data_IF_008509832301
#
_entry.id   IF_008509832301
#
_cell.length_a   1.000
_cell.length_b   1.000
_cell.length_c   1.000
_cell.angle_alpha   90.00
_cell.angle_beta   90.00
_cell.angle_gamma   90.00
#
_symmetry.space_group_name_H-M   'P 1'
#
loop_
_entity.id
_entity.type
_entity.pdbx_description
1 polymer ?
#
# COMPACT_ATOMS: atom_id res chain seq x y z
N UNK A 1 11.21 -8.85 1.36
CA UNK A 1 9.97 -8.54 1.19
C UNK A 1 9.01 -8.27 1.61
N UNK A 2 8.59 -9.59 2.28
CA UNK A 2 7.59 -9.58 3.61
C UNK A 2 7.71 -8.43 4.45
N UNK A 3 9.32 -8.56 5.27
CA UNK A 3 9.84 -7.37 6.31
C UNK A 3 9.45 -6.21 6.30
N UNK A 4 9.47 -5.85 5.11
CA UNK A 4 10.02 -4.40 4.54
C UNK A 4 8.26 -3.86 4.19
N UNK A 5 7.30 -4.26 3.63
CA UNK A 5 6.28 -4.17 3.07
C UNK A 5 5.18 -4.96 3.52
N UNK A 6 5.35 -5.92 4.25
CA UNK A 6 3.89 -6.86 4.97
C UNK A 6 3.38 -6.35 5.81
N UNK A 7 3.89 -4.81 6.61
CA UNK A 7 2.94 -4.13 7.22
C UNK A 7 2.19 -3.16 7.01
N UNK A 8 2.93 -2.57 5.43
CA UNK A 8 2.26 -1.56 4.24
C UNK A 8 0.82 -2.22 3.92
N UNK A 9 0.92 -3.17 3.14
CA UNK A 9 0.54 -4.26 2.47
C UNK A 9 -0.92 -4.91 3.40
N UNK A 10 -0.56 -4.79 4.88
CA UNK A 10 -1.39 -5.07 5.90
C UNK A 10 -2.17 -4.62 6.40
N UNK A 11 -1.72 -3.46 6.53
CA UNK A 11 -2.39 -2.01 7.34
C UNK A 11 -3.15 -1.52 5.98
N UNK A 12 -3.35 -1.65 4.75
CA UNK A 12 -4.06 -1.56 3.81
C UNK A 12 -5.10 -2.47 3.80
N UNK A 13 -4.53 -3.88 3.88
CA UNK A 13 -6.04 -4.59 3.71
C UNK A 13 -6.98 -4.48 5.00
N UNK A 14 -6.10 -4.34 6.28
CA UNK A 14 -6.71 -4.07 7.47
C UNK A 14 -8.22 -2.73 7.22
N UNK A 15 -7.27 -1.48 6.27
CA UNK A 15 -8.24 -0.73 6.53
C UNK A 15 -9.19 -0.72 5.98
N UNK A 16 -9.33 -1.46 4.98
CA UNK A 16 -10.01 -2.20 3.57
C UNK A 16 -11.33 -2.76 4.30
N UNK A 17 -10.96 -3.94 5.08
CA UNK A 17 -11.44 -4.96 5.98
C UNK A 17 -12.47 -4.17 7.23
N UNK A 18 -13.71 -5.46 7.22
CA UNK A 18 -14.31 -5.21 8.67
C UNK A 18 -13.85 -5.57 9.67
N UNK A 19 -12.70 -6.31 9.74
CA UNK A 19 -12.06 -7.34 10.79
C UNK A 19 -10.78 -7.98 10.31
N UNK A 20 -9.72 -8.38 11.34
CA UNK A 20 -8.51 -9.05 10.74
C UNK A 20 -8.61 -10.17 9.97
N UNK A 21 -9.45 -11.13 9.85
CA UNK A 21 -9.53 -12.51 9.85
C UNK A 21 -9.82 -11.94 8.10
N UNK A 22 -11.07 -11.05 7.48
CA UNK A 22 -10.57 -10.60 6.51
C UNK A 22 -9.81 -10.12 5.82
N UNK A 23 -8.78 -9.33 6.44
CA UNK A 23 -7.36 -8.93 6.23
C UNK A 23 -6.73 -9.87 5.56
N UNK A 24 -6.39 -10.88 6.59
CA UNK A 24 -5.80 -11.55 6.24
C UNK A 24 -6.07 -12.78 5.00
N UNK A 25 -7.35 -12.77 5.12
CA UNK A 25 -7.88 -13.06 3.83
C UNK A 25 -7.65 -12.33 2.29
N UNK A 26 -7.40 -11.21 2.54
CA UNK A 26 -7.37 -10.76 1.07
C UNK A 26 -5.68 -10.87 1.10
N UNK A 27 -4.43 -10.50 1.83
CA UNK A 27 -3.27 -11.01 1.63
C UNK A 27 -3.33 -12.27 1.38
N UNK A 28 -3.81 -13.36 1.70
CA UNK A 28 -3.54 -14.86 1.03
C UNK A 28 -4.00 -14.65 -0.32
N UNK A 29 -5.08 -14.40 -0.57
CA UNK A 29 -5.43 -13.95 -2.15
C UNK A 29 -4.64 -13.37 -3.14
N UNK A 30 -4.02 -12.40 -2.27
CA UNK A 30 -3.12 -11.59 -3.24
C UNK A 30 -1.86 -12.45 -3.75
N UNK A 31 -1.27 -12.88 -2.58
CA UNK A 31 -0.12 -13.77 -2.54
C UNK A 31 -0.59 -15.07 -3.52
N UNK A 32 -1.10 -15.68 -3.44
CA UNK A 32 -1.67 -16.74 -4.50
C UNK A 32 -1.91 -16.36 -5.57
N UNK A 33 -2.39 -15.23 -6.16
CA UNK A 33 -2.19 -14.73 -7.37
C UNK A 33 -0.82 -14.01 -7.59
N UNK A 34 -0.03 -13.76 -7.20
CA UNK A 34 1.57 -13.42 -7.84
C UNK A 34 2.19 -14.57 -7.63
N UNK A 35 1.64 -15.93 -7.16
CA UNK A 35 2.71 -17.25 -7.20
C UNK A 35 1.76 -17.56 -8.44
N UNK A 36 0.51 -18.05 -8.72
CA UNK A 36 -0.10 -18.05 -9.83
C UNK A 36 0.18 -17.78 -11.13
N UNK A 37 0.30 -15.98 -10.82
CA UNK A 37 0.85 -15.17 -12.31
C UNK A 37 2.16 -15.53 -12.70
N UNK A 38 3.39 -16.28 -11.82
CA UNK A 38 4.45 -15.24 -11.83
C UNK A 38 5.40 -13.91 -11.50
N UNK A 39 4.16 -13.03 -11.33
CA UNK A 39 4.29 -11.87 -11.57
C UNK A 39 5.63 -11.09 -10.95
N UNK A 40 6.18 -11.64 -10.30
CA UNK A 40 7.67 -11.19 -9.36
C UNK A 40 8.73 -11.82 -10.20
N UNK A 41 8.86 -12.44 -11.22
CA UNK A 41 9.73 -12.93 -12.45
C UNK A 41 10.75 -11.88 -13.06
N UNK A 42 10.31 -10.87 -13.07
CA UNK A 42 10.23 -9.90 -14.30
C UNK A 42 11.24 -8.85 -14.29
N UNK A 43 10.58 -7.82 -12.50
CA UNK A 43 11.47 -6.57 -12.33
C UNK A 43 11.56 -6.14 -10.86
N UNK A 44 12.69 -6.56 -10.63
CA UNK A 44 12.91 -6.53 -8.92
C UNK A 44 12.53 -4.99 -8.45
N UNK A 45 12.78 -3.86 -9.09
CA UNK A 45 12.07 -2.46 -8.77
C UNK A 45 11.15 -2.28 -8.60
N UNK A 46 10.10 -2.88 -9.37
CA UNK A 46 8.35 -2.50 -9.33
C UNK A 46 7.85 -3.17 -8.13
N UNK A 47 8.20 -3.82 -7.41
CA UNK A 47 7.48 -4.89 -6.80
C UNK A 47 6.43 -4.31 -5.40
N UNK A 48 6.87 -2.94 -5.05
CA UNK A 48 6.56 -3.03 -3.86
C UNK A 48 4.94 -1.94 -4.39
N UNK A 49 5.02 -1.20 -5.31
CA UNK A 49 3.48 -0.49 -6.05
C UNK A 49 2.77 -1.58 -6.37
N UNK A 50 3.24 -2.47 -7.39
CA UNK A 50 2.88 -3.31 -7.83
C UNK A 50 2.04 -4.74 -6.80
N UNK A 51 2.60 -5.04 -5.93
CA UNK A 51 2.13 -5.53 -4.57
C UNK A 51 0.82 -4.71 -3.66
N UNK A 52 0.97 -3.55 -3.89
CA UNK A 52 0.08 -2.79 -3.28
C UNK A 52 -0.59 -2.71 -4.34
N UNK A 53 -0.87 -2.54 -5.44
CA UNK A 53 -2.22 -2.69 -6.53
C UNK A 53 -2.68 -3.63 -6.25
N UNK A 54 -1.88 -4.73 -6.24
CA UNK A 54 -2.37 -6.01 -6.51
C UNK A 54 -3.64 -6.04 -4.63
N UNK A 55 -2.82 -6.37 -3.98
CA UNK A 55 -3.58 -5.87 -2.59
C UNK A 55 -5.23 -5.02 -2.73
N UNK A 56 -4.90 -4.26 -3.50
CA UNK A 56 -5.82 -3.13 -3.03
C UNK A 56 -7.37 -3.74 -4.68
N UNK A 57 -6.74 -3.96 -5.65
CA UNK A 57 -7.45 -5.26 -6.47
C UNK A 57 -8.52 -6.35 -5.85
N UNK A 58 -7.20 -6.77 -5.34
CA UNK A 58 -7.74 -8.01 -4.20
C UNK A 58 -9.18 -8.03 -3.27
N UNK A 59 -8.86 -6.57 -2.81
CA UNK A 59 -9.97 -6.68 -1.71
C UNK A 59 -10.84 -5.95 -2.80
N UNK A 60 -11.07 -5.13 -3.40
CA UNK A 60 -11.74 -4.51 -4.29
C UNK A 60 -12.62 -5.60 -4.76
N UNK A 61 -12.04 -6.81 -5.23
CA UNK A 61 -12.62 -8.23 -5.80
C UNK A 61 -13.79 -9.02 -4.88
N UNK A 62 -12.79 -8.91 -3.83
CA UNK A 62 -13.28 -9.99 -2.52
C UNK A 62 -14.81 -9.40 -1.52
N UNK A 63 -14.51 -7.69 -2.11
CA UNK A 63 -15.43 -7.17 -0.83
C UNK A 63 -16.32 -6.54 -1.20
N UNK A 64 -16.08 -7.32 -2.79
CA UNK A 64 -17.26 -5.96 -3.61
C UNK A 64 -17.84 -4.97 -4.09
N UNK A 65 -16.31 -4.39 -3.15
CA UNK A 65 -16.48 -2.54 -3.50
C UNK A 65 -16.40 -2.18 -4.93
N UNK A 66 -16.97 -1.12 -5.43
CA UNK A 66 -16.69 -0.37 -6.36
C UNK A 66 -15.70 0.88 -6.48
N UNK A 67 -14.75 1.25 -6.65
CA UNK A 67 -13.57 2.07 -6.87
C UNK A 67 -14.32 3.27 -6.30
N UNK A 68 -12.90 3.71 -5.63
CA UNK A 68 -13.40 5.63 -4.85
C UNK A 68 -13.24 5.45 -3.19
N UNK A 69 -12.69 3.98 -2.58
CA UNK A 69 -12.34 4.26 -1.74
C UNK A 69 -11.00 5.31 -0.78
N UNK A 70 -11.28 5.45 0.21
CA UNK A 70 -10.23 6.66 0.91
C UNK A 70 -9.56 6.03 1.64
N UNK A 71 -8.24 5.52 1.43
CA UNK A 71 -7.38 4.70 2.37
C UNK A 71 -6.68 6.33 3.03
N UNK A 72 -6.84 6.01 4.16
CA UNK A 72 -6.25 7.46 5.09
C UNK A 72 -4.74 7.76 4.63
N UNK A 73 -4.27 6.03 4.76
CA UNK A 73 -2.75 5.83 4.53
C UNK A 73 -2.30 6.60 3.04
N UNK A 74 -2.82 6.43 2.17
CA UNK A 74 -2.73 7.68 0.80
C UNK A 74 -3.16 9.00 1.15
N UNK A 75 -3.58 9.99 2.24
CA UNK A 75 -4.01 11.38 2.30
C UNK A 75 -2.79 12.17 1.65
N UNK A 76 -1.64 11.93 1.75
CA UNK A 76 -0.39 12.94 1.95
C UNK A 76 0.12 12.01 0.33
N UNK A 77 -0.16 11.32 -0.25
CA UNK A 77 0.42 10.76 -1.19
C UNK A 77 -0.68 10.48 -2.59
N UNK A 78 -1.11 11.70 -3.11
CA UNK A 78 -1.66 11.95 -3.95
C UNK A 78 -1.78 11.31 -5.39
N UNK A 79 -0.76 10.98 -5.77
CA UNK A 79 -0.74 10.36 -7.33
C UNK A 79 -1.01 8.71 -6.39
N UNK A 80 -0.18 8.26 -5.54
CA UNK A 80 -0.35 6.76 -5.16
C UNK A 80 -1.89 6.86 -5.05
N UNK A 81 -3.11 7.62 -4.55
CA UNK A 81 -3.95 7.22 -4.21
C UNK A 81 -4.67 6.88 -5.72
N UNK A 82 -4.48 8.19 -6.63
CA UNK A 82 -5.10 7.86 -8.31
C UNK A 82 -4.59 6.86 -8.73
N UNK A 83 -3.45 6.33 -8.40
CA UNK A 83 -2.77 4.99 -9.61
C UNK A 83 -3.23 3.65 -9.11
N UNK A 84 -3.50 3.66 -7.60
CA UNK A 84 -3.86 2.63 -6.46
C UNK A 84 -5.12 2.48 -6.16
N UNK A 85 -5.83 3.82 -5.98
CA UNK A 85 -7.49 3.33 -5.23
C UNK A 85 -8.50 3.98 -6.61
N UNK A 86 -8.05 4.91 -7.39
CA UNK A 86 -9.17 5.14 -8.45
C UNK A 86 -8.54 4.36 -9.24
N UNK A 87 -7.50 4.08 -9.23
CA UNK A 87 -6.64 3.02 -10.37
C UNK A 87 -6.90 3.71 -12.27
N UNK A 88 -6.61 4.60 -12.02
CA UNK A 88 -5.52 5.49 -12.72
C UNK A 88 -4.73 5.26 -13.41
N UNK A 89 -4.74 5.08 -14.96
CA UNK A 89 -3.37 4.62 -15.87
C UNK A 89 -2.47 5.73 -15.56
N UNK A 90 -1.53 5.05 -15.23
CA UNK A 90 0.03 6.05 -15.12
C UNK A 90 -0.16 6.44 -16.78
N UNK A 91 -0.57 5.93 -18.02
CA UNK A 91 -0.47 6.68 -19.43
C UNK A 91 -1.86 7.81 -19.44
N UNK A 92 -2.69 7.70 -18.64
CA UNK A 92 -3.99 8.77 -18.48
C UNK A 92 -3.45 9.70 -17.64
N UNK A 93 -2.63 9.20 -16.29
CA UNK A 93 -2.41 10.40 -15.77
C UNK A 93 -1.33 11.39 -15.98
N UNK A 94 -0.38 11.19 -17.01
CA UNK A 94 1.11 11.57 -18.02
C UNK A 94 0.35 12.35 -18.46
N UNK A 95 -0.35 12.08 -19.53
CA UNK A 95 -1.11 12.56 -20.74
C UNK A 95 -2.17 14.12 -19.71
N UNK A 96 -2.94 13.73 -19.17
CA UNK A 96 -3.80 14.81 -18.26
C UNK A 96 -2.86 16.06 -17.54
N UNK A 97 -2.16 15.34 -17.04
CA UNK A 97 -1.05 16.79 -16.50
C UNK A 97 0.66 16.93 -17.25
N UNK A 98 -0.16 16.55 -18.12
CA UNK A 98 1.15 17.30 -19.02
C UNK A 98 2.80 16.62 -18.64
N UNK A 99 2.68 15.40 -18.08
CA UNK A 99 4.00 15.23 -17.14
C UNK A 99 4.97 13.77 -17.98
N UNK A 100 6.24 13.84 -17.90
CA UNK A 100 7.23 12.58 -18.57
C UNK A 100 7.09 11.84 -17.60
N UNK A 101 7.35 10.25 -18.04
CA UNK A 101 7.25 8.76 -17.78
C UNK A 101 8.38 9.14 -16.41
N UNK A 102 9.21 9.50 -16.41
CA UNK A 102 10.63 10.11 -15.74
C UNK A 102 10.17 10.77 -14.44
N UNK A 103 9.48 11.75 -14.66
CA UNK A 103 8.80 12.92 -13.56
C UNK A 103 7.77 12.32 -12.75
N UNK A 104 6.79 11.30 -13.21
CA UNK A 104 5.44 10.28 -12.81
C UNK A 104 6.79 9.28 -11.58
N UNK A 105 7.38 9.14 -12.25
CA UNK A 105 7.98 7.76 -11.48
C UNK A 105 9.38 8.10 -10.39
N UNK A 106 9.63 9.61 -10.72
CA UNK A 106 10.00 9.84 -9.58
C UNK A 106 9.15 10.55 -8.35
N UNK A 107 8.43 10.91 -8.57
CA UNK A 107 7.15 11.06 -7.36
C UNK A 107 6.74 10.09 -6.88
N UNK A 108 6.51 8.76 -7.65
CA UNK A 108 6.37 7.80 -6.99
C UNK A 108 7.00 7.29 -6.06
N UNK A 109 8.25 7.32 -6.07
CA UNK A 109 9.33 6.94 -5.92
C UNK A 109 9.48 7.98 -4.01
N UNK A 110 9.16 8.81 -4.32
CA UNK A 110 9.35 10.12 -3.09
C UNK A 110 7.44 9.72 -2.34
N UNK A 111 6.78 9.76 -2.58
CA UNK A 111 5.79 9.10 -2.19
C UNK A 111 5.44 7.66 -1.06
N UNK A 112 6.01 6.78 -2.19
CA UNK A 112 6.54 5.52 -1.38
C UNK A 112 7.07 5.50 -0.26
N UNK A 113 8.49 5.94 -0.55
CA UNK A 113 9.36 6.88 0.53
C UNK A 113 8.90 7.37 1.73
N UNK A 114 7.44 8.25 1.29
CA UNK A 114 6.86 8.89 2.78
C UNK A 114 5.82 7.72 3.30
N UNK A 115 5.38 6.95 3.07
CA UNK A 115 4.66 5.72 3.35
C UNK A 115 5.69 4.93 4.28
N UNK A 116 6.90 4.23 3.61
CA UNK A 116 7.99 4.01 4.26
C UNK A 116 8.62 4.50 5.92
N UNK A 117 8.58 5.87 5.52
CA UNK A 117 8.89 6.83 6.84
C UNK A 117 8.26 7.01 7.74
N UNK A 118 6.92 7.32 7.38
CA UNK A 118 5.49 7.28 8.25
C UNK A 118 5.41 6.11 9.24
N UNK A 119 5.42 4.85 8.41
CA UNK A 119 5.71 3.85 9.66
C UNK A 119 6.55 3.81 10.49
N UNK A 120 7.80 4.31 10.23
CA UNK A 120 8.82 4.12 11.57
C UNK A 120 8.84 5.33 12.61
N UNK A 121 8.17 6.37 12.29
CA UNK A 121 7.58 7.28 13.92
C UNK A 121 6.39 6.65 14.58
N UNK A 122 5.50 5.82 13.85
CA UNK A 122 4.50 5.21 15.01
C UNK A 122 4.64 4.37 15.87
N UNK A 123 5.95 3.44 16.06
CA UNK A 123 6.75 2.72 16.28
C UNK A 123 7.59 3.38 17.61
N UNK A 124 7.51 4.37 17.65
CA UNK A 124 8.23 5.26 19.36
C UNK A 124 7.38 6.07 20.57
N UNK A 125 6.07 5.41 20.60
CA UNK A 125 5.29 6.28 21.47
C UNK A 125 4.51 5.12 22.42
N UNK A 126 5.55 3.98 22.24
CA UNK A 126 4.73 2.99 23.47
C UNK A 126 5.79 2.35 24.04
N UNK A 127 7.01 3.18 24.31
CA UNK A 127 7.82 2.29 26.33
C UNK A 127 7.71 3.45 27.18
N UNK A 128 7.24 4.06 28.07
CA UNK A 128 7.05 5.46 28.86
C UNK A 128 6.09 4.68 30.01
N UNK A 129 6.44 3.63 30.57
CA UNK A 129 5.29 2.95 31.54
C UNK A 129 6.34 3.67 33.07
N UNK A 130 5.77 4.38 34.06
CA UNK A 130 6.51 5.39 35.22
C UNK A 130 6.49 4.07 36.14
N UNK A 131 7.91 3.99 36.35
CA UNK A 131 8.26 3.37 37.39
C UNK A 131 8.37 3.51 38.51
N UNK A 132 6.79 2.62 39.08
CA UNK A 132 6.44 3.20 40.62
C UNK A 132 7.73 2.67 41.35
N UNK A 133 8.45 3.66 41.82
CA UNK A 133 9.33 3.31 43.63
C UNK A 133 8.51 3.74 44.44
N UNK A 134 8.05 2.51 44.83
CA UNK A 134 7.81 2.30 46.60
C UNK A 134 8.77 1.97 47.22
N UNK A 135 9.13 2.54 48.37
CA UNK A 135 9.94 2.14 49.73
C UNK A 135 10.04 3.40 50.62
#
# INVERSE_FOLDING_TARGET
MYDTYGSIVYGIALEMSQNQKEAEGILISTFEKIYKQKLMQQDSHCICATLIKLTVMTACEQLKQTHGFKLKRFENTPLLHKLLCEQVSLASYCEENKLTQIQVAKTIREELNYLRNSHTKTNIKTQGVPQAESR
#
